data_IF_017559782107
#
_entry.id   IF_017559782107
#
_cell.length_a   1.000
_cell.length_b   1.000
_cell.length_c   1.000
_cell.angle_alpha   90.00
_cell.angle_beta   90.00
_cell.angle_gamma   90.00
#
_symmetry.space_group_name_H-M   'P 1'
#
loop_
_entity.id
_entity.type
_entity.pdbx_description
1 polymer ?
#
# COMPACT_ATOMS: atom_id res chain seq x y z
N UNK A 1 24.64 -58.00 16.34
CA UNK A 1 23.51 -56.68 16.57
C UNK A 1 23.02 -56.50 18.02
N UNK A 2 23.80 -55.92 18.58
CA UNK A 2 24.14 -55.60 20.22
C UNK A 2 24.28 -54.02 20.33
N UNK A 3 24.80 -53.51 19.69
CA UNK A 3 25.80 -52.09 19.60
C UNK A 3 25.22 -51.02 19.12
N UNK A 4 24.21 -50.72 18.77
CA UNK A 4 23.38 -50.14 18.10
C UNK A 4 21.89 -49.40 19.05
N UNK A 5 21.56 -50.48 19.96
CA UNK A 5 20.54 -49.76 21.01
C UNK A 5 20.68 -48.96 21.95
N UNK A 6 22.18 -49.22 22.39
CA UNK A 6 22.42 -48.38 23.58
C UNK A 6 23.17 -46.80 23.30
N UNK A 7 23.39 -46.56 22.00
CA UNK A 7 23.52 -45.41 21.45
C UNK A 7 21.87 -44.40 21.52
N UNK A 8 20.71 -44.85 21.00
CA UNK A 8 19.62 -44.10 21.15
C UNK A 8 19.22 -44.31 22.44
N UNK A 9 19.67 -45.14 23.49
CA UNK A 9 18.53 -44.56 24.85
C UNK A 9 19.86 -43.96 25.27
N UNK A 10 20.96 -43.87 25.30
CA UNK A 10 21.82 -42.71 25.59
C UNK A 10 21.15 -41.35 25.14
N UNK A 11 21.41 -41.66 24.15
CA UNK A 11 21.20 -39.70 23.47
C UNK A 11 19.59 -39.69 24.18
N UNK A 12 18.74 -40.17 24.36
CA UNK A 12 17.04 -40.25 24.99
C UNK A 12 17.68 -39.21 26.91
N UNK A 13 18.43 -40.17 26.95
CA UNK A 13 18.68 -39.54 28.95
C UNK A 13 19.53 -38.05 28.55
N UNK A 14 20.46 -38.09 27.85
CA UNK A 14 21.09 -36.72 27.31
C UNK A 14 20.09 -35.71 27.27
N UNK A 15 18.72 -35.81 26.00
CA UNK A 15 18.07 -34.50 25.90
C UNK A 15 16.65 -34.44 26.90
N UNK A 16 16.44 -35.81 27.86
CA UNK A 16 15.65 -35.58 29.11
C UNK A 16 16.12 -34.23 30.28
N UNK A 17 17.61 -34.25 30.64
CA UNK A 17 18.24 -33.60 31.14
C UNK A 17 18.48 -32.29 31.07
N UNK A 18 17.99 -31.68 29.75
CA UNK A 18 18.34 -30.44 29.25
C UNK A 18 16.64 -29.87 29.45
N UNK A 19 16.63 -29.30 30.73
CA UNK A 19 15.35 -28.49 31.21
C UNK A 19 14.82 -27.19 29.82
N UNK A 20 13.43 -27.20 29.19
CA UNK A 20 14.22 -26.10 28.14
C UNK A 20 13.99 -25.11 28.79
N UNK A 21 15.23 -24.68 28.68
CA UNK A 21 15.74 -22.85 28.87
C UNK A 21 14.15 -22.53 28.68
N UNK A 22 13.42 -21.23 29.13
CA UNK A 22 12.12 -20.69 28.51
C UNK A 22 13.25 -19.90 27.37
N UNK A 23 12.45 -20.14 26.47
CA UNK A 23 12.51 -19.22 24.97
C UNK A 23 11.57 -17.51 26.13
N UNK A 24 12.46 -16.68 25.67
CA UNK A 24 11.95 -15.34 26.50
C UNK A 24 10.21 -15.58 25.09
N UNK A 25 9.84 -14.97 25.85
CA UNK A 25 8.57 -14.47 24.81
C UNK A 25 9.22 -13.59 24.07
N UNK A 26 8.64 -13.26 23.05
CA UNK A 26 9.24 -12.75 22.11
C UNK A 26 8.35 -10.78 22.61
N UNK A 27 9.12 -10.53 22.90
CA UNK A 27 9.19 -9.07 23.50
C UNK A 27 8.57 -8.16 22.73
N UNK A 28 7.11 -7.42 23.07
CA UNK A 28 6.87 -7.00 22.05
C UNK A 28 7.88 -5.77 21.53
N UNK A 29 7.60 -5.10 20.46
CA UNK A 29 8.50 -3.94 20.17
C UNK A 29 8.16 -2.55 20.47
N UNK A 30 6.68 -2.27 20.71
CA UNK A 30 6.25 -1.46 20.98
C UNK A 30 6.01 -1.29 22.91
N UNK A 31 6.63 -2.01 23.53
CA UNK A 31 7.04 -2.08 25.07
C UNK A 31 8.48 -1.23 25.57
N UNK A 32 9.29 -1.30 24.74
CA UNK A 32 10.66 -0.86 24.54
C UNK A 32 11.23 0.28 23.79
N UNK A 33 11.56 1.26 24.61
CA UNK A 33 11.79 2.60 24.76
C UNK A 33 12.55 2.53 23.65
N UNK A 34 12.61 2.86 22.06
CA UNK A 34 13.95 2.91 20.90
C UNK A 34 15.13 4.07 21.29
N UNK A 35 16.01 3.20 20.97
CA UNK A 35 17.46 4.07 21.62
C UNK A 35 17.70 5.20 20.81
N UNK A 36 17.58 6.33 22.14
CA UNK A 36 17.93 7.55 21.67
C UNK A 36 18.96 7.94 20.16
N UNK A 37 18.52 9.03 19.65
CA UNK A 37 19.38 9.10 18.99
C UNK A 37 21.12 9.99 19.19
N UNK A 38 21.98 9.38 18.95
CA UNK A 38 23.38 9.90 19.52
C UNK A 38 23.99 10.40 18.82
N UNK A 39 24.61 11.83 19.87
CA UNK A 39 25.20 12.89 19.20
C UNK A 39 26.61 12.30 18.48
N UNK A 40 26.56 13.23 17.23
CA UNK A 40 27.82 12.50 16.44
C UNK A 40 27.52 11.37 15.90
N UNK A 41 26.71 10.95 15.96
CA UNK A 41 26.29 8.56 15.07
C UNK A 41 24.78 9.38 14.06
N UNK A 42 24.25 10.16 15.09
CA UNK A 42 22.74 10.67 14.38
C UNK A 42 22.58 11.38 13.08
N UNK A 43 21.79 11.11 12.11
CA UNK A 43 21.39 12.17 10.95
C UNK A 43 21.05 12.92 11.99
N UNK A 44 21.16 14.72 11.52
CA UNK A 44 21.18 15.84 12.00
C UNK A 44 19.81 16.32 11.23
N UNK A 45 19.44 16.58 11.74
CA UNK A 45 17.13 17.27 11.23
C UNK A 45 17.95 18.02 10.34
N UNK A 46 18.65 18.69 10.53
CA UNK A 46 19.34 20.28 9.09
C UNK A 46 19.66 19.77 7.62
N UNK A 47 19.87 18.27 7.86
CA UNK A 47 20.77 17.38 6.58
C UNK A 47 19.51 16.92 6.52
N UNK A 48 18.44 16.92 6.67
CA UNK A 48 16.93 15.66 6.03
C UNK A 48 16.42 16.49 4.28
N UNK A 49 16.46 17.94 4.31
CA UNK A 49 15.95 18.01 3.51
C UNK A 49 17.21 17.92 2.46
N UNK A 50 18.16 18.29 2.31
CA UNK A 50 18.60 17.93 1.45
C UNK A 50 19.00 16.57 1.37
N UNK A 51 19.04 15.27 2.45
CA UNK A 51 19.06 13.82 1.90
C UNK A 51 17.78 13.96 1.21
N UNK A 52 16.63 14.34 1.61
CA UNK A 52 15.81 13.76 1.02
C UNK A 52 15.25 14.45 -1.13
N UNK A 53 15.97 15.38 -0.87
CA UNK A 53 16.42 16.11 -2.53
C UNK A 53 17.40 15.36 -3.02
N UNK A 54 18.28 15.20 -2.70
CA UNK A 54 19.21 13.39 -3.10
C UNK A 54 18.42 12.46 -3.64
N UNK A 55 17.94 11.68 -2.72
CA UNK A 55 17.47 10.93 -3.26
C UNK A 55 16.56 10.72 -3.70
N UNK A 56 15.66 11.92 -4.21
CA UNK A 56 14.94 12.07 -5.19
C UNK A 56 15.52 12.73 -6.93
N UNK A 57 16.71 12.87 -6.49
CA UNK A 57 17.56 13.34 -7.49
C UNK A 57 17.81 11.85 -8.45
N UNK A 58 17.93 11.10 -7.42
CA UNK A 58 18.71 9.58 -7.68
C UNK A 58 17.76 8.85 -7.61
N UNK A 59 16.11 8.62 -7.73
CA UNK A 59 15.24 8.37 -8.05
C UNK A 59 14.96 8.42 -9.83
N UNK A 60 14.82 10.00 -9.36
CA UNK A 60 14.64 10.76 -11.33
C UNK A 60 15.37 9.96 -12.34
N UNK A 61 16.86 10.15 -11.59
CA UNK A 61 17.71 9.30 -12.62
C UNK A 61 17.92 7.66 -13.02
N UNK A 62 17.38 7.54 -11.77
CA UNK A 62 17.21 5.79 -12.40
C UNK A 62 15.66 5.22 -12.40
N UNK A 63 14.50 6.04 -12.59
CA UNK A 63 14.05 6.22 -13.86
C UNK A 63 13.41 7.13 -15.05
N UNK A 64 14.98 7.72 -15.12
CA UNK A 64 14.95 8.50 -16.67
C UNK A 64 15.10 7.18 -17.68
N UNK A 65 14.23 7.41 -18.93
CA UNK A 65 13.75 6.84 -19.81
C UNK A 65 15.24 6.46 -20.22
N UNK A 66 16.26 7.95 -20.47
CA UNK A 66 17.26 7.80 -21.50
C UNK A 66 18.34 6.99 -20.41
N UNK A 67 18.42 6.57 -18.70
CA UNK A 67 19.19 6.10 -18.20
C UNK A 67 20.22 5.28 -18.96
N UNK A 68 21.62 5.25 -18.79
CA UNK A 68 22.24 4.09 -19.83
C UNK A 68 22.65 2.91 -19.26
N UNK A 69 22.08 2.46 -17.81
CA UNK A 69 21.96 1.83 -17.26
C UNK A 69 20.41 0.79 -17.35
N UNK A 70 19.54 1.40 -17.61
CA UNK A 70 17.79 0.92 -18.64
C UNK A 70 18.18 -0.29 -18.47
N UNK A 71 17.39 -1.29 -17.76
CA UNK A 71 17.07 -2.98 -18.33
C UNK A 71 16.64 -2.78 -19.58
N UNK A 72 17.87 -3.51 -20.17
CA UNK A 72 16.81 -3.52 -22.02
C UNK A 72 15.66 -4.09 -21.86
N UNK A 73 14.89 -5.13 -21.47
CA UNK A 73 13.79 -5.33 -21.11
C UNK A 73 12.83 -4.35 -21.18
N UNK A 74 12.85 -3.20 -19.79
CA UNK A 74 12.48 -2.06 -19.39
C UNK A 74 12.28 -0.98 -20.66
N UNK A 75 13.44 -0.73 -20.73
CA UNK A 75 13.79 0.17 -22.14
C UNK A 75 12.78 0.00 -23.76
N UNK A 76 13.03 -1.04 -24.19
CA UNK A 76 11.94 -2.05 -24.99
C UNK A 76 10.56 -1.98 -24.46
N UNK A 77 10.24 -1.67 -23.75
CA UNK A 77 8.72 -1.19 -23.23
C UNK A 77 8.24 -0.31 -23.25
N UNK A 78 9.29 0.75 -22.50
CA UNK A 78 9.18 2.07 -22.57
C UNK A 78 9.09 3.10 -23.97
N UNK A 79 9.71 2.18 -25.02
CA UNK A 79 9.75 3.16 -26.33
C UNK A 79 8.24 2.42 -27.29
N UNK A 80 7.68 1.63 -26.39
CA UNK A 80 6.33 1.51 -26.85
C UNK A 80 5.46 2.58 -27.01
N UNK A 81 5.45 3.23 -25.66
CA UNK A 81 4.88 4.42 -25.00
C UNK A 81 5.33 5.74 -25.48
N UNK A 82 6.43 6.14 -25.73
CA UNK A 82 6.68 7.08 -26.37
C UNK A 82 7.44 8.05 -24.82
N UNK A 83 7.99 8.86 -25.45
CA UNK A 83 9.04 9.84 -24.63
C UNK A 83 7.81 10.88 -23.73
N UNK A 84 6.61 10.93 -24.26
CA UNK A 84 5.66 11.55 -23.75
C UNK A 84 4.66 10.99 -22.25
N UNK A 85 4.86 9.83 -21.85
CA UNK A 85 4.00 9.15 -21.47
C UNK A 85 4.68 8.54 -19.83
N UNK A 86 5.55 9.42 -19.85
CA UNK A 86 5.91 9.14 -18.45
C UNK A 86 5.01 10.15 -17.39
N UNK A 87 4.55 9.88 -17.03
CA UNK A 87 3.11 10.33 -15.88
C UNK A 87 4.51 10.78 -14.92
N UNK A 88 3.95 12.22 -14.69
CA UNK A 88 4.51 13.33 -14.07
C UNK A 88 4.74 12.75 -12.61
N UNK A 89 5.86 11.92 -12.21
CA UNK A 89 5.66 11.92 -10.44
C UNK A 89 6.65 13.40 -10.06
N UNK A 90 5.40 13.91 -9.46
CA UNK A 90 5.90 15.33 -8.37
C UNK A 90 6.33 14.48 -7.35
N UNK A 91 7.09 13.98 -7.12
CA UNK A 91 8.21 13.49 -6.02
C UNK A 91 8.35 14.60 -4.89
N UNK A 92 7.98 15.78 -5.25
CA UNK A 92 7.85 16.96 -4.05
C UNK A 92 6.54 16.78 -2.92
N UNK A 93 5.60 15.99 -3.78
CA UNK A 93 4.29 15.80 -2.64
C UNK A 93 4.20 14.04 -2.54
N UNK A 94 4.80 13.42 -1.75
CA UNK A 94 4.98 12.04 -1.99
C UNK A 94 3.28 11.61 -1.36
N UNK A 95 2.81 12.41 -0.91
CA UNK A 95 0.88 12.68 -0.39
C UNK A 95 0.22 12.70 -1.31
N UNK A 96 0.50 13.57 -2.37
CA UNK A 96 -0.39 13.45 -3.67
C UNK A 96 -0.18 12.42 -4.78
N UNK A 97 0.99 11.50 -4.65
CA UNK A 97 1.21 10.70 -5.56
C UNK A 97 0.57 9.36 -4.67
N UNK A 98 0.50 9.47 -3.33
CA UNK A 98 -0.85 8.53 -2.51
C UNK A 98 -1.92 8.45 -2.85
N UNK A 99 -2.62 9.93 -2.72
CA UNK A 99 -4.06 10.22 -3.22
C UNK A 99 -3.88 10.14 -4.78
N UNK A 100 -3.55 10.41 -5.59
CA UNK A 100 -3.59 10.60 -6.77
C UNK A 100 -3.44 8.37 -7.23
N UNK A 101 -2.68 7.75 -6.76
CA UNK A 101 -3.28 6.55 -6.99
C UNK A 101 -4.77 6.03 -6.63
N UNK A 102 -4.54 6.26 -5.28
CA UNK A 102 -5.84 6.14 -4.46
C UNK A 102 -7.22 6.89 -5.00
N UNK A 103 -6.80 8.12 -6.20
CA UNK A 103 -7.57 8.80 -6.69
C UNK A 103 -8.05 8.20 -8.01
N UNK A 104 -7.27 7.43 -8.58
CA UNK A 104 -7.69 6.90 -9.90
C UNK A 104 -8.28 5.26 -9.69
N UNK A 105 -7.71 4.79 -8.91
CA UNK A 105 -8.43 3.58 -7.86
C UNK A 105 -10.01 3.85 -7.87
N UNK A 106 -10.15 5.13 -6.65
CA UNK A 106 -11.48 5.73 -6.09
C UNK A 106 -11.82 6.51 -7.03
N UNK A 107 -12.18 7.26 -8.46
CA UNK A 107 -12.74 7.78 -9.33
C UNK A 107 -13.48 6.76 -9.96
N UNK A 108 -13.54 5.81 -9.81
CA UNK A 108 -14.53 4.75 -10.35
C UNK A 108 -15.57 4.25 -9.45
N UNK A 109 -15.27 4.54 -8.40
CA UNK A 109 -16.31 4.06 -7.08
C UNK A 109 -17.15 5.05 -6.45
N UNK A 110 -17.71 6.15 -7.04
CA UNK A 110 -18.60 6.68 -6.85
C UNK A 110 -19.97 6.73 -7.05
N UNK A 111 -20.54 5.96 -6.15
CA UNK A 111 -22.14 6.03 -6.07
C UNK A 111 -23.14 5.32 -5.02
N UNK A 112 -22.90 5.87 -4.41
CA UNK A 112 -24.26 5.31 -2.57
C UNK A 112 -25.58 5.75 -3.44
N UNK A 113 -26.80 5.05 -4.06
CA UNK A 113 -27.70 4.86 -3.78
C UNK A 113 -28.94 3.77 -3.28
N UNK A 114 -29.90 4.53 -2.43
CA UNK A 114 -30.57 3.36 -1.61
C UNK A 114 -31.61 2.59 -3.27
N UNK A 115 -31.85 1.50 -2.79
CA UNK A 115 -32.43 0.71 -4.11
C UNK A 115 -34.00 0.45 -4.14
N UNK A 116 -35.02 1.07 -4.43
CA UNK A 116 -36.43 1.18 -4.56
C UNK A 116 -36.91 0.52 -5.88
N UNK A 117 -37.19 -0.40 -6.02
CA UNK A 117 -37.41 -1.39 -7.03
C UNK A 117 -37.78 -1.57 -8.55
N UNK A 118 -36.70 -1.08 -9.54
CA UNK A 118 -36.62 -0.77 -10.56
C UNK A 118 -35.93 -1.74 -11.58
N UNK A 119 -36.11 -1.87 -12.48
CA UNK A 119 -35.31 -2.80 -13.89
C UNK A 119 -33.76 -1.77 -13.59
N UNK A 120 -32.92 -2.97 -13.19
CA UNK A 120 -31.56 -2.42 -12.91
C UNK A 120 -30.81 -2.69 -14.24
N UNK A 121 -30.03 -1.49 -14.93
CA UNK A 121 -29.29 -1.64 -16.06
C UNK A 121 -27.98 -2.61 -15.90
N UNK A 122 -27.57 -4.00 -16.14
CA UNK A 122 -26.64 -4.05 -16.37
C UNK A 122 -25.37 -4.23 -17.03
N UNK A 123 -24.21 -3.47 -17.05
CA UNK A 123 -23.07 -2.60 -17.61
C UNK A 123 -22.06 -3.90 -17.39
N UNK A 124 -22.08 -5.10 -18.41
CA UNK A 124 -20.83 -5.93 -18.80
C UNK A 124 -19.97 -5.66 -19.29
N UNK A 125 -19.08 -6.35 -18.31
CA UNK A 125 -17.41 -6.42 -18.80
C UNK A 125 -17.21 -6.43 -20.06
N UNK A 126 -16.39 -6.09 -21.06
CA UNK A 126 -16.89 -5.37 -22.56
C UNK A 126 -15.84 -7.01 -23.26
N UNK A 127 -16.16 -7.97 -24.10
CA UNK A 127 -15.36 -9.54 -24.81
C UNK A 127 -15.40 -8.85 -26.04
N UNK A 128 -14.47 -9.58 -26.08
CA UNK A 128 -14.02 -10.35 -28.05
C UNK A 128 -12.65 -9.78 -28.13
N UNK A 129 -11.86 -9.67 -29.30
CA UNK A 129 -10.88 -9.11 -29.99
C UNK A 129 -11.32 -7.98 -30.62
N UNK A 130 -10.34 -6.85 -30.11
CA UNK A 130 -10.25 -6.00 -31.53
C UNK A 130 -8.94 -5.52 -32.12
N UNK A 131 -8.94 -5.70 -32.91
CA UNK A 131 -7.70 -5.56 -34.00
C UNK A 131 -7.41 -4.24 -34.92
N UNK A 132 -6.44 -3.42 -34.29
CA UNK A 132 -5.96 -2.36 -35.13
C UNK A 132 -4.87 -2.68 -36.10
N UNK A 133 -5.31 -2.96 -37.45
CA UNK A 133 -4.29 -2.98 -38.61
C UNK A 133 -3.01 -1.83 -38.26
N UNK A 134 -1.95 -2.10 -39.40
CA UNK A 134 -0.97 -1.52 -39.94
C UNK A 134 -1.72 0.28 -40.73
N UNK A 135 -2.63 0.13 -41.11
CA UNK A 135 -3.75 1.32 -42.01
C UNK A 135 -4.08 1.91 -40.73
N UNK A 136 -4.33 1.27 -39.68
CA UNK A 136 -5.19 1.96 -38.35
C UNK A 136 -6.83 1.72 -38.71
N UNK A 137 -7.25 0.87 -39.28
CA UNK A 137 -8.41 0.12 -39.43
C UNK A 137 -8.90 -0.91 -38.24
N UNK A 138 -9.74 -0.19 -37.45
CA UNK A 138 -10.48 -1.52 -36.46
C UNK A 138 -11.22 -2.68 -37.09
N UNK A 139 -10.59 -3.94 -36.41
CA UNK A 139 -12.05 -5.18 -37.00
C UNK A 139 -11.95 -5.46 -35.70
N UNK A 140 -13.17 -6.40 -35.05
CA UNK A 140 -13.89 -6.98 -34.04
C UNK A 140 -13.91 -7.89 -34.62
N UNK A 141 -13.44 -9.09 -33.46
CA UNK A 141 -14.16 -10.48 -33.21
C UNK A 141 -14.91 -10.88 -31.82
N UNK A 142 -15.69 -11.82 -31.92
CA UNK A 142 -16.22 -11.63 -30.75
C UNK A 142 -15.92 -12.58 -29.44
N UNK A 143 -14.43 -13.23 -29.68
CA UNK A 143 -13.85 -13.94 -29.36
C UNK A 143 -12.59 -13.39 -27.95
N UNK A 144 -12.10 -13.46 -26.90
CA UNK A 144 -12.91 -14.30 -26.15
C UNK A 144 -14.22 -14.14 -25.36
N UNK A 145 -14.85 -14.52 -25.02
CA UNK A 145 -16.48 -14.09 -23.79
C UNK A 145 -15.97 -14.15 -22.52
N UNK A 146 -14.15 -14.25 -22.03
CA UNK A 146 -14.27 -14.36 -20.67
C UNK A 146 -12.57 -13.13 -20.72
N UNK A 147 -12.74 -12.04 -21.52
CA UNK A 147 -11.61 -11.43 -21.84
C UNK A 147 -11.63 -10.44 -22.99
N UNK A 148 -11.20 -9.48 -23.21
CA UNK A 148 -10.45 -8.94 -24.10
C UNK A 148 -9.27 -8.21 -24.10
N UNK A 149 -9.28 -8.60 -25.59
CA UNK A 149 -7.86 -8.52 -26.30
C UNK A 149 -7.67 -7.30 -27.66
N UNK A 150 -6.58 -6.47 -27.19
CA UNK A 150 -6.82 -5.52 -28.16
C UNK A 150 -5.16 -5.88 -29.11
N UNK A 151 -4.84 -5.98 -30.54
CA UNK A 151 -3.86 -6.16 -31.23
C UNK A 151 -3.44 -4.80 -31.86
N UNK A 152 -2.41 -4.29 -31.88
CA UNK A 152 -1.70 -2.85 -32.65
C UNK A 152 -1.11 -3.85 -33.48
N UNK A 153 -0.95 -3.97 -34.70
CA UNK A 153 -0.41 -4.51 -35.37
C UNK A 153 0.76 -3.73 -36.21
N UNK A 154 0.76 -2.60 -35.95
CA UNK A 154 2.12 -2.12 -36.30
C UNK A 154 2.78 -1.78 -35.28
N UNK A 155 2.74 -1.57 -34.46
CA UNK A 155 3.84 -1.70 -32.96
C UNK A 155 4.03 -3.28 -32.95
N UNK A 156 3.39 -4.34 -32.98
CA UNK A 156 3.51 -5.22 -32.08
C UNK A 156 3.34 -5.78 -31.18
N UNK A 157 1.47 -5.44 -30.92
CA UNK A 157 1.86 -5.36 -29.11
C UNK A 157 0.15 -6.28 -29.50
N UNK A 158 0.05 -6.90 -28.33
CA UNK A 158 -1.09 -7.49 -27.85
C UNK A 158 -1.10 -7.07 -25.91
N UNK A 159 -2.41 -6.80 -26.23
CA UNK A 159 -2.58 -6.69 -24.56
C UNK A 159 -3.84 -7.75 -24.55
N UNK A 160 -3.66 -8.84 -23.62
CA UNK A 160 -4.90 -9.59 -23.68
C UNK A 160 -5.24 -9.35 -21.55
N UNK A 161 -6.42 -9.25 -21.64
CA UNK A 161 -7.14 -9.10 -20.10
C UNK A 161 -8.14 -10.49 -20.00
N UNK A 162 -8.40 -10.91 -19.15
CA UNK A 162 -8.77 -11.93 -18.76
C UNK A 162 -9.31 -11.63 -17.37
N UNK A 163 -10.86 -11.67 -17.33
CA UNK A 163 -11.54 -11.44 -15.81
C UNK A 163 -12.67 -12.37 -15.34
N UNK A 164 -12.70 -13.47 -16.00
CA UNK A 164 -12.60 -14.95 -15.59
C UNK A 164 -11.71 -15.98 -15.50
N UNK A 165 -10.66 -15.86 -14.89
CA UNK A 165 -9.52 -16.52 -15.31
C UNK A 165 -10.18 -18.07 -14.35
N UNK A 166 -10.21 -19.37 -14.85
CA UNK A 166 -10.31 -20.79 -14.28
C UNK A 166 -11.95 -20.66 -13.43
N UNK A 167 -12.98 -20.09 -13.95
CA UNK A 167 -14.29 -19.82 -13.34
C UNK A 167 -14.59 -18.60 -12.95
N UNK A 168 -13.58 -17.64 -12.16
CA UNK A 168 -13.52 -17.22 -11.25
C UNK A 168 -15.25 -16.14 -11.42
N UNK A 169 -15.67 -15.86 -10.45
CA UNK A 169 -16.98 -15.23 -10.31
C UNK A 169 -17.12 -13.70 -10.44
N UNK A 170 -17.75 -12.79 -11.44
CA UNK A 170 -18.13 -11.37 -11.53
C UNK A 170 -19.12 -11.03 -10.28
N UNK A 171 -18.65 -9.92 -9.79
CA UNK A 171 -20.01 -9.15 -9.15
C UNK A 171 -20.48 -8.23 -9.40
N UNK A 172 -21.38 -7.69 -9.35
CA UNK A 172 -22.28 -6.50 -9.85
C UNK A 172 -22.25 -5.51 -8.48
N UNK A 173 -22.16 -4.11 -9.17
CA UNK A 173 -22.20 -3.09 -7.85
C UNK A 173 -22.48 -2.13 -8.53
N UNK A 174 -23.19 -1.03 -7.55
CA UNK A 174 -24.38 0.06 -8.19
C UNK A 174 -22.89 1.27 -8.48
N UNK A 175 -23.20 1.14 -9.68
CA UNK A 175 -22.93 2.60 -11.09
C UNK A 175 -23.25 3.93 -11.00
N UNK A 176 -24.64 4.29 -9.86
CA UNK A 176 -25.80 5.29 -9.79
C UNK A 176 -26.78 5.18 -11.02
N UNK A 177 -26.78 6.10 -12.22
CA UNK A 177 -27.65 6.09 -12.62
C UNK A 177 -26.73 6.24 -14.25
N UNK A 178 -27.81 5.38 -15.08
CA UNK A 178 -27.36 5.36 -16.75
C UNK A 178 -28.59 5.71 -17.98
N UNK A 179 -28.24 6.48 -18.90
CA UNK A 179 -29.16 6.64 -19.75
C UNK A 179 -29.67 4.76 -20.45
N UNK A 180 -30.52 4.64 -19.92
CA UNK A 180 -30.97 3.14 -20.64
C UNK A 180 -32.25 3.91 -22.25
N UNK A 181 -30.91 3.10 -23.42
CA UNK A 181 -31.46 3.29 -24.46
C UNK A 181 -32.63 2.51 -24.90
N UNK A 182 -33.60 1.52 -24.64
CA UNK A 182 -34.21 0.82 -24.98
C UNK A 182 -35.91 1.33 -24.38
N UNK A 183 -35.41 2.02 -22.92
CA UNK A 183 -36.53 2.76 -22.61
C UNK A 183 -36.60 4.43 -22.56
N UNK A 184 -35.63 5.17 -23.05
CA UNK A 184 -35.16 6.93 -22.84
C UNK A 184 -35.60 6.96 -21.59
N UNK A 185 -34.96 6.77 -20.71
CA UNK A 185 -35.00 6.68 -19.38
C UNK A 185 -33.99 6.69 -18.81
N UNK A 186 -33.67 7.79 -17.98
CA UNK A 186 -32.65 7.17 -16.83
C UNK A 186 -32.50 6.29 -15.76
N UNK A 187 -31.80 5.20 -15.73
CA UNK A 187 -32.14 4.15 -14.74
C UNK A 187 -30.98 3.94 -14.14
N UNK A 188 -31.29 3.09 -12.16
CA UNK A 188 -30.41 2.67 -11.79
C UNK A 188 -29.30 1.95 -12.46
N UNK A 189 -28.12 1.88 -12.33
CA UNK A 189 -26.98 0.86 -12.96
C UNK A 189 -26.55 -0.13 -12.10
N UNK A 190 -25.99 -1.06 -12.52
CA UNK A 190 -24.64 -1.84 -12.13
C UNK A 190 -23.91 -2.08 -12.80
N UNK A 191 -22.45 -1.98 -12.32
CA UNK A 191 -21.18 -2.49 -13.10
C UNK A 191 -20.45 -3.61 -12.51
N UNK A 192 -20.67 -4.75 -13.85
CA UNK A 192 -19.70 -5.64 -13.29
C UNK A 192 -18.68 -5.55 -13.28
N UNK A 193 -18.03 -6.25 -12.22
CA UNK A 193 -16.08 -6.09 -11.85
C UNK A 193 -15.32 -7.84 -11.68
N UNK A 194 -14.12 -7.92 -11.67
CA UNK A 194 -13.74 -8.92 -11.99
C UNK A 194 -13.78 -9.35 -10.53
N UNK A 195 -13.45 -10.58 -9.64
CA UNK A 195 -12.74 -11.24 -8.41
C UNK A 195 -11.54 -11.67 -8.75
N UNK A 196 -11.69 -11.86 -10.24
CA UNK A 196 -9.78 -12.34 -10.54
C UNK A 196 -9.83 -11.88 -11.73
N UNK A 197 -8.77 -11.46 -12.30
CA UNK A 197 -8.40 -10.86 -13.37
C UNK A 197 -6.85 -11.00 -13.67
N UNK A 198 -6.22 -11.01 -14.77
CA UNK A 198 -5.25 -10.86 -15.21
C UNK A 198 -5.14 -10.05 -16.77
N UNK A 199 -4.17 -9.04 -16.74
CA UNK A 199 -3.55 -9.05 -18.12
C UNK A 199 -2.00 -8.87 -18.16
N UNK A 200 -1.46 -9.18 -19.84
CA UNK A 200 -0.69 -9.39 -19.97
C UNK A 200 -0.42 -8.54 -20.96
N UNK A 201 0.90 -7.55 -21.51
CA UNK A 201 1.29 -7.10 -22.56
C UNK A 201 1.96 -8.04 -23.28
N UNK A 202 2.24 -8.35 -24.75
CA UNK A 202 3.40 -9.28 -25.28
C UNK A 202 3.22 -8.02 -26.47
N UNK A 203 4.71 -8.06 -26.56
CA UNK A 203 5.49 -7.12 -27.91
C UNK A 203 6.05 -8.50 -28.62
N UNK A 204 5.52 -8.44 -29.88
CA UNK A 204 5.90 -9.96 -30.65
C UNK A 204 5.50 -11.31 -29.77
N UNK A 205 6.65 -11.82 -29.96
CA UNK A 205 6.45 -13.01 -29.20
C UNK A 205 6.29 -13.51 -27.57
N UNK A 206 6.78 -12.41 -26.54
CA UNK A 206 7.19 -11.76 -25.57
C UNK A 206 6.45 -11.28 -24.76
N UNK A 207 6.32 -11.66 -23.70
CA UNK A 207 5.49 -11.03 -22.70
C UNK A 207 6.50 -9.86 -22.02
N UNK A 208 5.99 -8.50 -22.06
CA UNK A 208 6.54 -7.60 -21.67
C UNK A 208 6.51 -6.84 -20.62
N UNK A 209 5.32 -7.10 -20.25
CA UNK A 209 4.63 -6.27 -18.84
C UNK A 209 3.36 -7.43 -18.52
N UNK A 210 3.41 -7.45 -17.18
CA UNK A 210 1.60 -8.37 -16.49
C UNK A 210 1.04 -7.55 -15.40
N UNK A 211 -0.20 -8.26 -15.35
CA UNK A 211 -0.38 -7.75 -14.01
C UNK A 211 -2.02 -9.13 -13.59
N UNK A 212 -1.80 -9.12 -12.38
CA UNK A 212 -2.69 -10.21 -11.51
C UNK A 212 -3.76 -9.55 -10.26
N UNK A 213 -4.97 -9.56 -10.43
CA UNK A 213 -5.90 -8.93 -9.72
C UNK A 213 -6.73 -9.57 -8.66
N UNK A 214 -7.16 -10.69 -7.55
CA UNK A 214 -7.68 -10.77 -6.64
C UNK A 214 -8.55 -9.77 -6.06
N UNK A 215 -9.70 -10.05 -5.86
CA UNK A 215 -11.02 -9.41 -4.75
C UNK A 215 -11.57 -10.38 -4.45
N UNK A 216 -11.75 -10.08 -2.86
CA UNK A 216 -13.21 -11.22 -2.07
C UNK A 216 -13.88 -9.16 -2.06
N UNK A 217 -15.15 -9.36 -2.46
CA UNK A 217 -16.28 -8.34 -2.30
C UNK A 217 -16.67 -8.04 -1.19
N UNK A 218 -17.14 -9.20 -0.42
CA UNK A 218 -17.72 -9.05 1.29
C UNK A 218 -18.66 -8.30 0.48
N UNK A 219 -19.81 -8.89 1.87
CA UNK A 219 -21.29 -7.82 1.57
C UNK A 219 -21.41 -6.69 1.73
N UNK A 220 -20.13 -5.81 1.92
CA UNK A 220 -20.12 -4.12 2.12
C UNK A 220 -19.48 -3.23 0.69
N UNK A 221 -19.17 -4.13 -0.19
CA UNK A 221 -18.31 -4.14 -1.74
C UNK A 221 -18.48 -2.85 -1.36
N UNK A 222 -20.20 -2.20 -2.32
CA UNK A 222 -20.71 -0.89 -2.47
C UNK A 222 -20.57 0.32 -1.61
N UNK A 223 -20.30 0.08 0.09
CA UNK A 223 -20.41 0.57 0.66
C UNK A 223 -18.95 1.41 1.32
N UNK A 224 -18.28 0.34 1.52
CA UNK A 224 -16.50 0.67 2.25
C UNK A 224 -15.70 -0.10 1.58
N UNK A 225 -15.88 -0.97 0.26
CA UNK A 225 -15.29 -1.39 -0.61
C UNK A 225 -14.73 -2.99 -0.09
N UNK A 226 -14.08 -3.61 -0.73
CA UNK A 226 -13.62 -5.66 -0.29
C UNK A 226 -13.78 -5.74 0.67
N UNK A 227 -13.38 -6.94 1.18
CA UNK A 227 -12.62 -7.77 2.38
C UNK A 227 -11.35 -7.74 2.21
N UNK A 228 -11.00 -8.10 0.71
CA UNK A 228 -9.35 -8.24 0.91
C UNK A 228 -9.27 -8.05 -0.60
N UNK A 229 -8.37 -7.75 -0.93
CA UNK A 229 -7.67 -7.52 -2.66
C UNK A 229 -6.08 -7.56 -2.50
N UNK A 230 -5.69 -8.27 -3.88
CA UNK A 230 -4.24 -8.63 -4.04
C UNK A 230 -4.17 -8.05 -5.10
N UNK A 231 -3.11 -7.49 -5.00
CA UNK A 231 -2.45 -6.89 -6.83
C UNK A 231 -1.32 -7.13 -7.26
N UNK A 232 -0.88 -7.87 -7.99
CA UNK A 232 0.49 -7.80 -8.24
C UNK A 232 0.81 -7.85 -9.75
N UNK A 233 2.12 -6.49 -10.12
CA UNK A 233 2.50 -5.98 -11.58
C UNK A 233 3.60 -5.89 -11.47
N UNK A 234 4.30 -6.73 -13.08
CA UNK A 234 5.66 -6.87 -13.46
C UNK A 234 6.08 -5.91 -14.87
N UNK A 235 6.80 -5.60 -14.88
CA UNK A 235 7.64 -4.75 -16.24
C UNK A 235 8.67 -5.27 -16.78
N UNK A 236 8.68 -5.74 -18.04
CA UNK A 236 10.11 -6.42 -18.12
C UNK A 236 10.06 -7.87 -18.79
N UNK A 237 10.62 -8.58 -18.25
CA UNK A 237 10.75 -9.94 -17.94
C UNK A 237 9.86 -10.43 -16.89
N UNK A 238 8.72 -11.43 -17.01
CA UNK A 238 8.18 -12.58 -15.79
C UNK A 238 9.37 -12.86 -14.76
N UNK A 239 10.27 -13.23 -15.22
CA UNK A 239 10.74 -13.61 -14.03
C UNK A 239 11.93 -12.89 -13.53
N UNK A 240 12.06 -12.67 -12.44
CA UNK A 240 13.20 -10.94 -12.06
C UNK A 240 12.91 -10.07 -12.72
N UNK A 241 11.81 -9.90 -12.60
CA UNK A 241 11.48 -8.53 -13.23
C UNK A 241 12.15 -7.11 -13.20
N UNK A 242 12.60 -6.35 -13.66
CA UNK A 242 13.09 -5.17 -13.45
C UNK A 242 12.31 -4.10 -12.81
N UNK A 243 11.07 -4.32 -12.92
CA UNK A 243 9.47 -3.17 -12.34
C UNK A 243 9.09 -4.34 -11.83
N UNK A 244 8.42 -4.17 -10.63
CA UNK A 244 7.30 -5.02 -10.00
C UNK A 244 6.82 -4.37 -8.94
N UNK A 245 5.35 -4.93 -8.79
CA UNK A 245 4.41 -3.55 -7.89
C UNK A 245 3.72 -5.08 -6.86
N UNK A 246 3.98 -4.74 -6.15
CA UNK A 246 2.81 -5.68 -5.20
C UNK A 246 2.14 -5.10 -4.19
N UNK A 247 0.74 -5.36 -4.31
CA UNK A 247 -0.28 -4.73 -2.84
C UNK A 247 -1.01 -5.72 -2.50
N UNK A 248 -1.13 -5.61 -1.23
CA UNK A 248 -2.37 -6.57 -0.23
C UNK A 248 -3.16 -5.83 0.56
N UNK A 249 -4.47 -6.30 0.49
CA UNK A 249 -5.80 -5.06 1.27
C UNK A 249 -6.22 -6.34 2.14
N UNK A 250 -6.57 -6.19 3.37
CA UNK A 250 -8.03 -7.46 3.93
C UNK A 250 -8.13 -6.50 4.94
N UNK A 251 -9.67 -6.28 4.87
CA UNK A 251 -10.15 -5.97 6.57
C UNK A 251 -11.19 -7.14 6.38
N UNK A 252 -11.23 -7.61 7.73
CA UNK A 252 -11.76 -8.45 9.16
C UNK A 252 -12.80 -7.71 9.94
N UNK A 253 -13.34 -8.39 10.60
CA UNK A 253 -14.05 -7.76 11.84
C UNK A 253 -13.41 -7.34 12.66
N UNK A 254 -12.10 -7.95 12.90
CA UNK A 254 -10.93 -7.58 14.06
C UNK A 254 -9.93 -7.25 13.80
N UNK A 255 -9.93 -6.77 11.96
CA UNK A 255 -8.26 -6.34 11.93
C UNK A 255 -8.76 -5.44 10.12
N UNK A 256 -7.12 -4.70 10.33
CA UNK A 256 -6.77 -4.06 8.57
C UNK A 256 -5.97 -4.20 8.61
N UNK A 257 -5.33 -5.01 7.04
CA UNK A 257 -3.76 -5.09 7.00
C UNK A 257 -3.57 -4.70 5.42
N UNK A 258 -2.76 -3.84 5.32
CA UNK A 258 -2.55 -3.30 4.31
C UNK A 258 -0.83 -3.36 4.05
N UNK A 259 -0.29 -4.32 2.93
CA UNK A 259 0.96 -4.41 2.87
C UNK A 259 1.35 -3.86 1.35
N UNK A 260 2.62 -2.80 0.60
CA UNK A 260 2.94 -2.96 -0.38
C UNK A 260 4.49 -3.20 -0.80
N UNK A 261 5.11 -3.36 -1.81
CA UNK A 261 6.13 -3.50 -2.11
C UNK A 261 6.41 -2.93 -3.71
N UNK A 262 7.04 -2.35 -3.80
CA UNK A 262 8.01 -1.93 -5.36
C UNK A 262 9.22 -2.24 -5.29
N UNK A 263 9.24 -2.35 -6.21
CA UNK A 263 10.74 -2.88 -7.07
C UNK A 263 11.15 -1.92 -7.91
N UNK A 264 11.95 -0.89 -8.55
CA UNK A 264 12.75 -1.10 -9.89
C UNK A 264 14.19 -1.40 -10.05
N UNK A 265 14.92 -1.72 -10.70
CA UNK A 265 16.06 -2.40 -11.12
C UNK A 265 16.42 -2.13 -12.46
N UNK A 266 17.63 -1.24 -12.32
CA UNK A 266 18.48 -0.95 -13.82
C UNK A 266 19.79 -2.04 -13.85
N UNK A 267 20.48 -2.48 -14.85
CA UNK A 267 21.30 -3.08 -14.89
C UNK A 267 21.98 -3.28 -13.65
N UNK A 268 22.09 -2.26 -12.95
CA UNK A 268 23.53 -1.60 -12.24
C UNK A 268 22.81 -1.19 -10.34
N UNK A 269 21.76 -0.67 -10.72
CA UNK A 269 21.19 -0.01 -9.51
C UNK A 269 19.52 -0.39 -9.32
N UNK A 270 19.39 -0.31 -7.90
CA UNK A 270 17.66 -0.91 -7.48
C UNK A 270 17.46 0.18 -6.87
N UNK A 271 16.02 0.64 -6.74
CA UNK A 271 15.09 0.83 -5.98
C UNK A 271 14.36 0.16 -5.25
N UNK A 272 13.53 0.63 -3.81
CA UNK A 272 12.72 -0.61 -3.82
C UNK A 272 12.28 0.10 -2.58
N UNK A 273 10.42 0.19 -2.29
CA UNK A 273 10.07 0.66 -1.21
C UNK A 273 9.15 -0.45 -0.61
N UNK A 274 8.91 -0.84 0.51
CA UNK A 274 8.04 -1.75 1.19
C UNK A 274 7.31 -1.34 2.69
N UNK A 275 6.11 -1.18 2.70
CA UNK A 275 5.24 -1.23 3.74
C UNK A 275 4.16 -1.83 4.14
N UNK A 276 4.09 -2.26 5.63
CA UNK A 276 3.33 -2.90 6.13
C UNK A 276 2.60 -2.09 7.27
N UNK A 277 0.58 -2.36 7.18
CA UNK A 277 0.45 -1.66 8.13
C UNK A 277 -0.90 -3.13 8.85
N UNK A 278 -0.49 -3.42 10.06
CA UNK A 278 -1.76 -3.83 10.64
C UNK A 278 -2.17 -3.51 11.77
N UNK A 279 -3.73 -3.09 11.70
CA UNK A 279 -4.74 -2.22 12.50
C UNK A 279 -5.41 -3.07 13.17
N UNK A 280 -4.87 -3.63 14.39
CA UNK A 280 -6.22 -4.39 15.23
C UNK A 280 -7.50 -3.37 15.76
N UNK A 281 -8.60 -3.99 15.76
CA UNK A 281 -9.46 -3.38 16.60
C UNK A 281 -11.27 -4.27 16.42
N UNK A 282 -12.31 -3.54 16.74
CA UNK A 282 -13.70 -4.21 16.17
C UNK A 282 -14.22 -2.71 15.15
N UNK A 283 -14.32 -3.83 14.78
CA UNK A 283 -15.88 -3.41 13.37
C UNK A 283 -16.94 -3.35 13.28
N UNK A 284 -18.25 -2.52 13.47
CA UNK A 284 -19.30 -2.77 13.94
C UNK A 284 -19.87 -2.67 12.76
N UNK A 285 -20.73 -3.02 12.15
CA UNK A 285 -21.93 -2.75 11.45
C UNK A 285 -21.51 -2.03 9.93
N UNK A 286 -19.96 -2.79 9.69
CA UNK A 286 -19.65 -2.50 8.20
C UNK A 286 -20.39 -2.08 7.12
N UNK A 287 -21.35 -2.73 6.99
CA UNK A 287 -22.03 -2.33 5.75
C UNK A 287 -23.14 -1.06 5.76
N UNK A 288 -23.40 -0.75 6.59
CA UNK A 288 -24.29 0.01 7.11
C UNK A 288 -23.57 1.93 7.54
N UNK A 289 -23.13 2.63 6.47
CA UNK A 289 -22.31 3.77 6.76
C UNK A 289 -23.20 4.69 8.08
N UNK A 290 -24.27 4.78 8.05
CA UNK A 290 -24.85 5.72 9.27
C UNK A 290 -24.41 5.30 10.34
N UNK A 291 -24.49 3.67 11.08
CA UNK A 291 -24.14 2.86 11.82
C UNK A 291 -22.75 2.47 12.05
N UNK A 292 -21.75 2.78 11.22
CA UNK A 292 -20.44 2.20 11.25
C UNK A 292 -19.66 2.83 11.85
N UNK A 293 -19.17 2.10 12.50
CA UNK A 293 -17.97 2.31 13.91
C UNK A 293 -16.81 1.21 13.56
N UNK A 294 -15.63 1.76 13.65
CA UNK A 294 -14.49 0.86 13.82
C UNK A 294 -13.41 2.08 15.13
N UNK A 295 -13.35 0.65 15.80
CA UNK A 295 -12.84 1.27 17.41
C UNK A 295 -10.92 0.31 17.08
N UNK A 296 -10.24 1.03 16.71
CA UNK A 296 -8.71 0.25 16.91
C UNK A 296 -8.51 0.40 18.56
N UNK A 297 -7.58 -0.65 18.69
CA UNK A 297 -6.75 -0.87 19.99
C UNK A 297 -5.52 -1.25 19.58
N UNK A 298 -4.63 -1.01 18.51
CA UNK A 298 -3.29 -1.57 18.04
C UNK A 298 -3.09 -0.86 16.40
N UNK A 299 -2.00 -0.19 16.21
CA UNK A 299 -1.27 -0.18 15.33
C UNK A 299 -0.28 -0.59 15.08
N UNK A 300 0.18 -1.53 13.94
CA UNK A 300 1.77 -1.45 13.58
C UNK A 300 2.27 -0.99 11.99
N UNK A 301 2.96 0.29 11.73
CA UNK A 301 3.30 0.27 10.47
C UNK A 301 4.89 0.73 10.64
N UNK A 302 5.47 -0.57 9.74
CA UNK A 302 7.02 -0.36 8.92
C UNK A 302 6.98 0.09 7.41
N UNK A 303 7.75 0.85 7.44
CA UNK A 303 8.43 0.97 6.06
C UNK A 303 10.00 0.96 5.76
N UNK A 304 10.08 0.56 4.56
CA UNK A 304 11.73 0.38 4.18
C UNK A 304 11.67 1.30 2.87
N UNK A 305 12.50 1.65 2.57
CA UNK A 305 12.64 2.48 0.93
C UNK A 305 14.34 2.79 1.03
N UNK A 306 14.57 1.98 -0.05
CA UNK A 306 15.83 2.02 -0.91
C UNK A 306 15.98 2.50 -1.83
N UNK A 307 16.71 4.02 -2.24
CA UNK A 307 17.41 4.33 -3.37
C UNK A 307 18.76 4.22 -3.14
N UNK A 308 19.63 4.32 -4.43
CA UNK A 308 21.01 3.96 -4.49
C UNK A 308 21.82 4.79 -3.27
N UNK A 309 22.83 4.67 -2.36
CA UNK A 309 22.83 5.19 -1.40
C UNK A 309 22.16 5.78 -0.56
N UNK A 310 20.82 5.46 -0.30
CA UNK A 310 20.09 5.84 0.67
C UNK A 310 18.97 4.78 1.10
N UNK A 311 18.94 4.41 2.65
CA UNK A 311 18.26 3.20 2.73
C UNK A 311 17.24 4.28 4.19
N UNK A 312 16.06 4.01 3.93
CA UNK A 312 15.13 4.98 4.81
C UNK A 312 14.62 3.58 5.43
N UNK A 313 13.97 3.65 7.03
CA UNK A 313 13.56 2.69 7.58
C UNK A 313 12.90 3.33 8.78
N UNK A 314 11.55 2.94 8.85
CA UNK A 314 10.67 3.55 9.63
C UNK A 314 9.84 2.73 10.37
N UNK A 315 9.71 2.38 11.71
CA UNK A 315 8.85 1.39 12.90
C UNK A 315 7.71 2.33 13.66
N UNK A 316 6.69 2.43 13.68
CA UNK A 316 5.76 2.88 14.36
C UNK A 316 4.69 1.95 15.21
N UNK A 317 4.31 2.05 16.22
CA UNK A 317 3.83 0.65 17.35
C UNK A 317 2.69 2.06 18.18
N UNK A 318 1.48 1.52 18.03
CA UNK A 318 0.41 1.93 18.68
C UNK A 318 0.06 0.79 19.66
N UNK A 319 0.20 0.87 21.00
CA UNK A 319 -0.85 -0.31 22.07
C UNK A 319 -1.56 0.45 22.67
N UNK A 320 -2.60 -0.25 22.88
CA UNK A 320 -3.70 0.28 24.39
C UNK A 320 -4.53 1.11 23.51
N UNK A 321 -4.60 1.31 22.55
CA UNK A 321 -5.62 2.68 21.58
C UNK A 321 -7.16 2.35 22.23
N UNK A 322 -7.31 3.44 23.12
CA UNK A 322 -8.77 3.76 23.57
C UNK A 322 -8.96 4.79 23.31
N UNK A 323 -10.48 5.08 23.05
CA UNK A 323 -11.22 6.23 22.94
C UNK A 323 -11.07 6.78 21.46
N UNK A 324 -10.83 5.85 20.60
CA UNK A 324 -10.48 5.98 19.01
C UNK A 324 -11.41 5.62 18.89
N UNK A 325 -12.28 6.33 17.78
CA UNK A 325 -13.39 5.69 17.49
C UNK A 325 -13.51 6.51 15.65
N UNK A 326 -13.75 5.53 14.79
CA UNK A 326 -14.22 5.91 13.25
C UNK A 326 -15.33 5.60 13.23
N UNK A 327 -16.06 6.70 13.04
CA UNK A 327 -17.69 6.51 13.10
C UNK A 327 -18.60 7.96 12.71
N UNK A 328 -19.24 8.11 12.33
CA UNK A 328 -19.88 9.42 12.25
C UNK A 328 -20.03 10.22 13.29
N UNK A 329 -20.73 9.49 13.79
CA UNK A 329 -20.61 10.47 15.76
C UNK A 329 -19.28 11.14 15.98
N UNK A 330 -18.51 9.59 16.01
CA UNK A 330 -17.21 10.60 16.11
C UNK A 330 -16.72 11.64 16.22
N UNK A 331 -16.49 11.41 14.23
CA UNK A 331 -15.27 12.44 13.38
C UNK A 331 -16.36 13.95 13.79
N UNK A 332 -17.47 14.33 14.07
CA UNK A 332 -18.40 15.22 14.27
C UNK A 332 -18.84 15.96 15.80
N UNK A 333 -17.63 15.06 16.65
CA UNK A 333 -18.06 15.22 18.21
C UNK A 333 -16.75 16.58 17.96
N UNK A 334 -17.43 17.60 18.95
CA UNK A 334 -16.58 18.95 19.01
C UNK A 334 -14.76 18.88 19.28
N UNK A 335 -14.50 17.69 19.95
CA UNK A 335 -13.25 17.59 20.15
C UNK A 335 -13.01 15.52 20.16
N UNK A 336 -13.02 15.34 18.42
CA UNK A 336 -13.29 13.60 18.47
C UNK A 336 -11.31 13.07 18.80
N UNK A 337 -10.40 13.94 19.61
CA UNK A 337 -9.12 13.24 19.79
C UNK A 337 -9.14 13.74 21.00
N UNK A 338 -10.35 13.77 21.68
CA UNK A 338 -10.28 14.14 23.10
C UNK A 338 -10.18 12.64 23.82
N UNK A 339 -8.68 12.63 24.93
CA UNK A 339 -8.70 11.16 26.20
C UNK A 339 -8.35 10.39 24.71
N UNK A 340 -7.99 10.59 23.71
CA UNK A 340 -7.24 9.47 23.05
C UNK A 340 -6.44 8.43 24.06
N UNK A 341 -6.30 7.38 24.37
CA UNK A 341 -5.14 7.17 25.48
C UNK A 341 -4.35 5.96 24.57
N UNK A 342 -3.36 5.06 25.16
CA UNK A 342 -2.44 4.14 24.55
C UNK A 342 -1.18 4.84 24.45
N UNK A 343 -0.12 4.16 23.52
CA UNK A 343 0.91 4.27 23.73
C UNK A 343 1.66 4.22 22.47
N UNK A 344 2.67 5.11 22.22
CA UNK A 344 3.68 5.44 20.48
C UNK A 344 4.85 4.64 21.18
N UNK A 345 5.60 3.80 20.39
CA UNK A 345 6.56 3.38 19.80
C UNK A 345 7.21 3.82 18.16
N UNK A 346 7.88 5.36 17.78
CA UNK A 346 7.90 5.50 16.64
C UNK A 346 9.68 5.12 16.43
N UNK A 347 10.37 4.76 15.46
CA UNK A 347 11.69 5.43 14.71
C UNK A 347 11.69 5.77 13.74
N UNK A 348 12.65 6.38 13.24
CA UNK A 348 12.95 6.26 11.94
C UNK A 348 14.73 6.71 12.28
N UNK A 349 15.12 5.52 10.79
CA UNK A 349 16.53 6.06 10.49
C UNK A 349 16.56 5.90 9.14
N UNK A 350 17.79 6.25 8.70
CA UNK A 350 18.37 6.61 7.43
C UNK A 350 20.11 6.23 7.51
N UNK A 351 20.21 5.15 6.34
CA UNK A 351 21.67 4.87 6.32
C UNK A 351 22.12 4.45 7.70
N UNK A 352 20.75 3.37 8.01
CA UNK A 352 20.92 2.84 9.89
C UNK A 352 21.53 3.64 10.80
N UNK A 353 21.70 5.37 10.45
CA UNK A 353 22.16 6.10 11.31
C UNK A 353 20.05 6.36 12.23
N UNK A 354 20.07 6.62 13.13
CA UNK A 354 18.89 6.95 13.99
C UNK A 354 18.73 8.48 13.60
N UNK A 355 17.42 8.77 13.07
CA UNK A 355 16.94 10.33 12.79
C UNK A 355 16.17 10.76 13.79
N UNK A 356 15.30 9.92 14.26
CA UNK A 356 14.00 10.53 15.21
C UNK A 356 13.48 9.40 16.08
N UNK A 357 13.50 9.07 17.18
CA UNK A 357 12.46 8.46 18.05
C UNK A 357 11.02 9.16 19.20
N UNK A 358 10.17 8.52 19.13
CA UNK A 358 9.16 9.21 19.56
C UNK A 358 8.41 8.08 20.43
N UNK A 359 8.30 8.17 22.22
CA UNK A 359 8.01 7.42 23.01
C UNK A 359 7.18 7.68 24.00
N UNK A 360 6.25 6.90 24.53
CA UNK A 360 5.67 7.37 25.80
C UNK A 360 3.66 7.56 25.86
N UNK A 361 3.11 7.88 26.43
CA UNK A 361 1.84 7.65 26.17
C UNK A 361 0.88 8.52 25.51
N UNK A 362 -0.25 8.67 24.67
CA UNK A 362 -0.67 9.26 24.23
C UNK A 362 -2.01 10.36 24.87
N UNK A 363 -2.27 9.84 26.23
CA UNK A 363 -2.77 10.61 26.95
C UNK A 363 -2.81 12.15 27.11
N UNK A 364 -3.78 13.09 26.80
CA UNK A 364 -3.43 14.38 27.03
C UNK A 364 -2.64 14.65 28.38
N UNK A 365 -2.14 15.49 28.23
CA UNK A 365 -1.39 16.20 29.80
C UNK A 365 -2.66 16.35 30.63
N UNK A 366 -1.70 16.73 31.51
CA UNK A 366 -2.24 17.44 32.81
C UNK A 366 -2.73 18.86 32.43
N UNK A 367 -2.20 19.65 31.35
CA UNK A 367 -2.67 21.01 30.63
C UNK A 367 -3.90 21.02 30.42
N UNK A 368 -4.34 22.02 29.46
CA UNK A 368 -5.86 22.61 29.46
C UNK A 368 -5.83 22.33 27.74
N UNK A 369 -5.03 22.11 27.09
CA UNK A 369 -4.96 21.69 25.96
C UNK A 369 -5.17 20.20 25.25
N UNK A 370 -6.04 19.52 25.37
CA UNK A 370 -6.96 18.24 25.64
C UNK A 370 -6.27 17.83 23.75
N UNK A 371 -5.03 17.65 23.53
CA UNK A 371 -4.48 17.37 22.37
C UNK A 371 -3.82 15.81 22.45
N UNK A 372 -3.92 14.72 21.99
CA UNK A 372 -3.18 13.47 22.23
C UNK A 372 -1.79 13.89 22.06
N UNK A 373 -0.77 13.18 23.01
CA UNK A 373 0.52 13.12 22.33
C UNK A 373 1.51 14.02 23.44
N UNK A 374 0.92 14.87 23.77
CA UNK A 374 1.50 15.83 24.91
C UNK A 374 2.76 15.10 25.51
N UNK A 375 2.56 14.05 26.15
CA UNK A 375 3.67 13.36 27.06
C UNK A 375 4.41 12.22 26.12
N UNK A 376 4.15 12.38 24.80
CA UNK A 376 4.90 11.36 23.88
C UNK A 376 6.21 12.18 23.81
N UNK A 377 7.49 11.83 24.28
CA UNK A 377 8.92 12.21 24.23
C UNK A 377 9.19 11.82 22.41
N UNK A 378 9.23 12.98 21.89
CA UNK A 378 10.01 12.92 20.38
C UNK A 378 11.52 13.17 20.75
N UNK A 379 12.20 12.17 20.36
CA UNK A 379 14.10 12.95 20.40
C UNK A 379 14.94 12.80 19.03
N UNK A 380 15.75 13.96 18.89
CA UNK A 380 15.93 14.17 17.40
C UNK A 380 17.64 15.15 18.02
N UNK A 381 18.63 15.00 16.86
CA UNK A 381 19.54 15.72 16.78
C UNK A 381 19.61 16.89 16.30
N UNK A 382 19.82 18.08 16.53
CA UNK A 382 19.77 19.34 15.89
C UNK A 382 21.04 20.08 16.26
N UNK A 383 21.52 20.49 15.01
CA UNK A 383 22.90 21.29 15.89
C UNK A 383 23.97 20.78 16.50
N UNK A 384 24.04 19.54 16.32
CA UNK A 384 25.14 19.22 17.39
C UNK A 384 24.79 18.92 18.63
N UNK A 385 23.25 18.77 19.11
CA UNK A 385 22.86 18.61 20.63
C UNK A 385 21.30 18.03 20.30
N UNK A 386 21.02 16.58 21.38
CA UNK A 386 19.95 16.10 21.12
C UNK A 386 19.44 17.18 21.93
N UNK A 387 17.68 16.88 20.89
CA UNK A 387 16.82 18.08 21.48
C UNK A 387 15.74 16.66 21.73
N UNK A 388 14.98 17.36 22.84
CA UNK A 388 13.77 16.30 23.46
C UNK A 388 12.54 17.10 23.83
N UNK A 389 11.52 16.87 23.16
CA UNK A 389 10.16 17.50 22.95
C UNK A 389 9.09 16.53 22.85
N UNK A 390 7.80 17.23 22.95
CA UNK A 390 6.59 16.59 23.04
C UNK A 390 6.32 16.38 21.91
N UNK A 391 5.48 15.70 21.27
CA UNK A 391 4.75 15.10 19.83
C UNK A 391 4.37 16.83 19.61
N UNK A 392 3.38 17.04 20.05
CA UNK A 392 2.97 18.66 19.01
C UNK A 392 4.26 19.25 19.17
N UNK A 393 4.89 19.74 19.92
CA UNK A 393 6.53 21.12 19.82
C UNK A 393 7.17 20.37 18.47
N UNK A 394 7.09 18.71 18.44
CA UNK A 394 7.93 18.02 17.41
C UNK A 394 7.27 18.45 16.03
N UNK A 395 5.96 18.63 16.23
CA UNK A 395 5.11 18.70 14.75
C UNK A 395 5.12 20.01 14.16
N UNK A 396 5.42 21.15 15.52
CA UNK A 396 5.26 22.41 15.01
C UNK A 396 6.97 22.60 15.01
N UNK A 397 7.88 22.39 15.04
CA UNK A 397 9.35 22.67 15.07
C UNK A 397 9.96 21.81 13.88
N UNK A 398 9.70 21.11 13.48
CA UNK A 398 10.29 19.94 12.33
C UNK A 398 9.12 20.10 11.02
N UNK A 399 7.63 20.33 11.43
CA UNK A 399 6.93 20.63 10.14
C UNK A 399 7.65 21.94 9.48
N UNK A 400 7.74 22.51 10.11
CA UNK A 400 8.51 24.81 9.41
C UNK A 400 9.90 24.26 9.00
N UNK A 401 10.91 22.50 9.04
CA UNK A 401 11.16 22.57 8.35
C UNK A 401 11.21 21.49 6.78
N UNK A 402 9.74 21.45 7.03
CA UNK A 402 9.30 20.17 6.03
C UNK A 402 8.78 20.90 4.75
N UNK A 403 8.17 21.86 4.78
CA UNK A 403 7.30 22.49 4.17
C UNK A 403 7.91 23.84 3.74
N UNK A 404 7.68 23.43 1.99
CA UNK A 404 8.10 24.88 0.74
C UNK A 404 6.91 25.30 1.36
N UNK A 405 7.35 26.96 1.14
CA UNK A 405 6.09 28.07 0.89
C UNK A 405 6.08 27.80 -0.83
#
# INVERSE_FOLDING_TARGET
MKRTLAVLTVSSLLLAACRPQPVPAPIDPATVEPAAPVVGQALEVQQIPGTVESAAKQLTALLDPNNPDIDPDLKALLAVFGPGSAMPLDLKQPTQLGRSLVQNFAAHARGQLQVQGVTTLKQTLPTGTTTVDRTGRSTYQSAPTDGYVIIFEAQNLRVDVKWKVGDAATVFVPAGMAYNPSTGQWSPAEQELPTNASATLTRGTQAAAGATFTMTPGECLSALGPTALSFNAWAGRAVNSPAALKLNYAWTDANINLSGDALYATTKQKASLSTKLDVRGTTVNRCTPATFAFRPTRADLTASAEVPSHKLDLALYLRDLSNLEFSADALNAQNPLAKVGGTVNGRLSFNGRSLLTAFGPLADGADTNLQPGDQVKVKYVQSGKLVETDLPGALDGLGALFLPY
#
